data_IF_210997907962
#
_entry.id   IF_210997907962
#
_cell.length_a   1.000
_cell.length_b   1.000
_cell.length_c   1.000
_cell.angle_alpha   90.00
_cell.angle_beta   90.00
_cell.angle_gamma   90.00
#
_symmetry.space_group_name_H-M   'P 1'
#
loop_
_entity.id
_entity.type
_entity.pdbx_description
1 polymer ?
#
# COMPACT_ATOMS: atom_id res chain seq x y z
N UNK A 1 0.82 2.85 30.95
CA UNK A 1 -0.63 2.73 30.23
C UNK A 1 -1.43 3.80 30.13
N UNK A 2 -0.82 4.89 29.89
CA UNK A 2 -1.78 6.44 29.69
C UNK A 2 -1.42 6.88 28.33
N UNK A 3 -1.32 6.14 27.17
CA UNK A 3 -0.86 6.94 25.92
C UNK A 3 -1.85 6.91 24.83
N UNK A 4 -3.38 6.29 25.70
CA UNK A 4 -4.14 6.26 23.84
C UNK A 4 -5.11 6.63 23.89
N UNK A 5 -5.75 7.99 24.45
CA UNK A 5 -6.31 8.28 24.43
C UNK A 5 -6.66 9.70 23.62
N UNK A 6 -5.48 9.72 22.52
CA UNK A 6 -4.92 10.99 22.25
C UNK A 6 -4.35 11.24 20.72
N UNK A 7 -5.04 9.57 19.62
CA UNK A 7 -4.72 8.86 18.54
C UNK A 7 -5.82 8.82 17.67
N UNK A 8 -5.78 9.89 16.50
CA UNK A 8 -7.32 10.23 15.66
C UNK A 8 -7.15 8.71 14.73
N UNK A 9 -8.34 7.89 14.57
CA UNK A 9 -8.27 6.87 13.70
C UNK A 9 -9.67 7.01 13.28
N UNK A 10 -10.03 6.26 12.05
CA UNK A 10 -10.72 6.12 11.69
C UNK A 10 -11.80 5.47 12.03
N UNK A 11 -13.03 5.63 12.96
CA UNK A 11 -13.71 4.48 13.68
C UNK A 11 -14.78 4.10 12.61
N UNK A 12 -15.99 5.12 12.00
CA UNK A 12 -16.62 4.70 11.02
C UNK A 12 -17.10 5.22 10.44
N UNK A 13 -17.37 4.99 8.63
CA UNK A 13 -18.00 5.19 7.57
C UNK A 13 -19.65 4.58 7.49
N UNK A 14 -20.58 5.46 7.37
CA UNK A 14 -21.69 5.47 7.03
C UNK A 14 -21.96 6.06 5.72
N UNK A 15 -22.23 5.41 4.30
CA UNK A 15 -22.83 6.16 3.06
C UNK A 15 -24.15 5.68 2.28
N UNK A 16 -24.80 6.41 2.89
CA UNK A 16 -25.99 6.35 1.98
C UNK A 16 -26.15 6.53 0.86
N UNK A 17 -25.52 8.40 0.44
CA UNK A 17 -25.56 7.95 -1.17
C UNK A 17 -24.06 9.01 -1.30
N UNK A 18 -23.08 8.82 -2.02
CA UNK A 18 -21.89 10.04 -2.40
C UNK A 18 -21.39 9.35 -3.76
N UNK A 19 -21.76 9.91 -5.10
CA UNK A 19 -21.26 9.84 -5.96
C UNK A 19 -21.76 8.45 -7.16
N UNK A 20 -20.77 7.18 -7.49
CA UNK A 20 -20.87 5.86 -7.03
C UNK A 20 -21.15 5.61 -6.06
N UNK A 21 -20.61 6.03 -4.88
CA UNK A 21 -20.90 4.72 -3.96
C UNK A 21 -22.45 4.93 -3.11
N UNK A 22 -22.72 3.94 -2.34
CA UNK A 22 -24.33 4.12 -1.86
C UNK A 22 -24.65 2.82 -1.33
N UNK A 23 -24.81 2.62 -0.11
CA UNK A 23 -25.16 1.79 1.05
C UNK A 23 -24.12 1.03 1.45
N UNK A 24 -22.65 2.12 2.26
CA UNK A 24 -21.85 1.63 2.46
C UNK A 24 -21.58 1.53 4.22
N UNK A 25 -21.20 0.69 5.24
CA UNK A 25 -21.16 0.83 6.28
C UNK A 25 -20.01 -0.02 6.59
N UNK A 26 -18.89 1.05 7.64
CA UNK A 26 -17.84 0.38 7.53
C UNK A 26 -17.10 0.74 9.75
N UNK A 27 -16.99 -0.03 9.78
CA UNK A 27 -16.63 0.25 11.29
C UNK A 27 -15.04 -0.38 11.38
N UNK A 28 -14.02 0.25 11.97
CA UNK A 28 -12.95 -0.19 12.47
C UNK A 28 -12.61 0.18 13.67
N UNK A 29 -11.88 -0.51 14.51
CA UNK A 29 -11.52 -1.32 15.57
C UNK A 29 -9.84 -0.08 16.50
N UNK A 30 -9.42 0.82 17.09
CA UNK A 30 -8.23 1.38 17.49
C UNK A 30 -6.99 0.19 16.53
N UNK A 31 -6.36 1.06 16.33
CA UNK A 31 -5.05 0.37 15.83
C UNK A 31 -5.13 -0.79 14.51
N UNK A 32 -6.78 -0.77 13.65
CA UNK A 32 -7.14 -1.55 13.02
C UNK A 32 -6.82 -0.74 11.39
N UNK A 33 -5.38 -1.32 10.62
CA UNK A 33 -5.33 -1.01 9.51
C UNK A 33 -7.06 -1.17 8.81
N UNK A 34 -7.44 -0.61 7.24
CA UNK A 34 -8.67 -0.73 6.77
C UNK A 34 -7.97 -0.90 5.21
N UNK A 35 -8.13 -2.04 4.71
CA UNK A 35 -7.99 -2.46 3.43
C UNK A 35 -9.43 -2.25 2.44
N UNK A 36 -9.68 -1.45 1.45
CA UNK A 36 -10.46 -1.36 -0.22
C UNK A 36 -9.87 -2.31 -0.68
N UNK A 37 -11.17 -3.08 -1.03
CA UNK A 37 -11.09 -3.99 -2.52
C UNK A 37 -11.86 -4.24 -3.19
N UNK A 38 -11.85 -4.74 -4.21
CA UNK A 38 -13.32 -4.64 -5.38
C UNK A 38 -12.57 -4.45 -6.86
N UNK A 39 -13.77 -4.98 -7.78
CA UNK A 39 -13.19 -4.67 -9.05
C UNK A 39 -12.97 -3.19 -9.39
N UNK A 40 -12.32 -2.91 -10.40
CA UNK A 40 -12.33 -1.75 -11.29
C UNK A 40 -13.68 -0.73 -11.52
N UNK A 41 -13.82 0.53 -10.80
CA UNK A 41 -15.24 1.44 -11.03
C UNK A 41 -15.94 1.22 -10.12
N UNK A 42 -15.77 0.24 -9.03
CA UNK A 42 -16.87 -0.09 -7.43
C UNK A 42 -16.60 1.46 -6.55
N UNK A 43 -15.40 2.13 -6.68
CA UNK A 43 -15.57 3.58 -5.67
C UNK A 43 -14.39 3.94 -5.08
N UNK A 44 -13.46 2.55 -4.97
CA UNK A 44 -12.48 2.47 -3.91
C UNK A 44 -11.92 3.87 -3.46
N UNK A 45 -11.12 4.28 -4.62
CA UNK A 45 -10.67 5.72 -4.75
C UNK A 45 -11.39 6.97 -4.60
N UNK A 46 -12.62 7.16 -4.92
CA UNK A 46 -13.78 8.01 -4.27
C UNK A 46 -13.93 7.62 -2.86
N UNK A 47 -13.69 6.57 -2.15
CA UNK A 47 -14.00 6.29 -0.76
C UNK A 47 -12.72 7.08 0.05
N UNK A 48 -11.88 6.77 -0.38
CA UNK A 48 -10.48 7.19 -0.04
C UNK A 48 -10.44 8.74 0.02
N UNK A 49 -11.16 9.31 -1.49
CA UNK A 49 -10.77 10.90 -1.04
C UNK A 49 -11.79 11.63 -0.50
N UNK A 50 -13.05 10.51 -0.28
CA UNK A 50 -14.17 11.49 0.64
C UNK A 50 -13.56 11.61 1.85
N UNK A 51 -13.18 10.17 2.57
CA UNK A 51 -12.10 10.33 3.69
C UNK A 51 -11.11 11.45 3.93
N UNK A 52 -10.40 11.36 2.62
CA UNK A 52 -9.40 12.87 3.05
C UNK A 52 -10.11 14.00 2.83
N UNK A 53 -10.68 13.65 2.24
CA UNK A 53 -11.76 15.45 2.27
C UNK A 53 -12.05 15.44 3.36
N UNK A 54 -12.88 14.97 4.28
CA UNK A 54 -13.18 15.32 5.63
C UNK A 54 -12.46 15.22 6.88
N UNK A 55 -11.19 14.67 6.34
CA UNK A 55 -9.73 14.87 7.45
C UNK A 55 -9.76 16.35 7.10
N UNK A 56 -9.42 16.79 5.88
CA UNK A 56 -9.23 18.34 5.65
C UNK A 56 -10.00 19.57 6.07
N UNK A 57 -11.40 18.63 5.83
CA UNK A 57 -12.45 19.51 6.53
C UNK A 57 -12.33 19.89 8.38
N UNK A 58 -11.75 18.75 8.88
CA UNK A 58 -11.99 18.77 10.39
C UNK A 58 -10.70 19.68 10.81
N UNK A 59 -9.75 19.30 9.54
CA UNK A 59 -8.55 20.49 9.81
C UNK A 59 -8.41 21.78 9.60
N UNK A 60 -9.93 22.30 9.55
CA UNK A 60 -10.10 23.67 9.33
C UNK A 60 -9.97 24.03 7.54
N UNK A 61 -9.85 23.38 6.52
CA UNK A 61 -10.55 23.66 5.24
C UNK A 61 -12.13 23.72 4.81
N UNK A 62 -11.97 24.72 4.02
CA UNK A 62 -13.12 25.23 3.46
C UNK A 62 -13.38 24.11 2.56
N UNK A 63 -13.71 23.00 2.48
CA UNK A 63 -14.11 21.76 1.34
C UNK A 63 -15.17 21.61 1.11
N UNK A 64 -16.23 21.62 -0.36
CA UNK A 64 -17.43 21.03 -0.21
C UNK A 64 -17.71 19.51 -0.64
N UNK A 65 -18.40 18.99 0.20
CA UNK A 65 -18.94 17.76 0.06
C UNK A 65 -20.46 17.99 -0.41
N UNK A 66 -20.72 16.28 -1.52
CA UNK A 66 -22.00 16.32 -1.59
C UNK A 66 -22.43 15.03 -1.72
N UNK A 67 -23.57 14.60 -1.05
CA UNK A 67 -24.07 13.50 -0.62
C UNK A 67 -24.53 13.54 0.60
N UNK A 68 -24.90 12.02 0.76
CA UNK A 68 -25.25 11.54 1.99
C UNK A 68 -24.20 10.67 3.12
N UNK A 69 -23.96 11.38 3.50
CA UNK A 69 -22.62 10.42 4.41
C UNK A 69 -22.37 10.97 5.80
N UNK A 70 -21.63 9.97 6.63
CA UNK A 70 -21.38 10.29 8.11
C UNK A 70 -19.86 9.67 8.17
N UNK A 71 -18.88 10.07 8.43
CA UNK A 71 -17.40 9.40 8.66
C UNK A 71 -16.80 10.38 9.87
N UNK A 72 -17.26 8.99 10.51
CA UNK A 72 -16.52 9.49 12.23
C UNK A 72 -15.04 9.48 12.71
N UNK A 73 -14.29 9.81 13.02
CA UNK A 73 -13.26 9.83 13.53
C UNK A 73 -12.81 9.31 15.27
N UNK A 74 -12.07 8.66 15.65
CA UNK A 74 -12.08 8.94 17.62
C UNK A 74 -10.72 9.13 17.90
N UNK A 75 -10.55 9.16 18.92
CA UNK A 75 -9.20 9.57 19.46
C UNK A 75 -9.32 11.38 19.52
N UNK A 76 -8.11 12.06 19.38
CA UNK A 76 -7.77 13.18 19.74
C UNK A 76 -7.77 14.12 18.65
N UNK A 77 -7.92 15.35 18.80
CA UNK A 77 -8.36 16.18 18.11
C UNK A 77 -7.68 16.38 16.81
N UNK A 78 -7.67 16.55 15.47
CA UNK A 78 -7.39 17.19 14.37
C UNK A 78 -6.70 18.37 14.86
N UNK A 79 -5.37 18.07 14.39
CA UNK A 79 -4.48 19.28 14.35
C UNK A 79 -5.03 20.75 13.26
N UNK A 80 -5.25 21.83 13.61
CA UNK A 80 -5.84 22.88 13.19
C UNK A 80 -4.50 23.43 12.39
N UNK A 81 -4.62 23.91 11.18
CA UNK A 81 -3.51 24.46 10.44
C UNK A 81 -2.88 25.47 10.97
N UNK A 82 -3.83 25.80 12.17
CA UNK A 82 -2.82 26.90 12.77
C UNK A 82 -1.71 26.10 14.25
N UNK A 83 -1.50 25.38 14.63
CA UNK A 83 -1.16 24.93 15.32
C UNK A 83 -0.05 23.58 15.02
N UNK A 84 0.95 23.51 15.66
CA UNK A 84 2.15 22.52 15.31
C UNK A 84 1.21 21.08 15.29
N UNK A 85 2.12 20.60 14.04
CA UNK A 85 1.52 19.67 13.48
C UNK A 85 1.91 17.92 14.69
N UNK A 86 1.05 17.01 15.51
CA UNK A 86 1.49 16.49 16.29
C UNK A 86 0.97 15.06 15.61
N UNK A 87 0.42 14.94 14.43
CA UNK A 87 0.05 13.78 13.71
C UNK A 87 0.15 13.59 12.38
N UNK A 88 0.76 12.66 11.84
CA UNK A 88 0.64 12.41 10.23
C UNK A 88 -0.44 12.18 9.84
N UNK A 89 -0.83 12.94 8.94
CA UNK A 89 -2.47 13.09 8.00
C UNK A 89 -1.85 13.00 6.47
N UNK A 90 -1.75 11.91 5.83
CA UNK A 90 -1.01 11.84 4.31
C UNK A 90 -2.01 11.04 3.47
N UNK A 91 -2.27 11.60 1.66
CA UNK A 91 -2.97 10.72 1.00
C UNK A 91 -1.89 10.49 0.03
N UNK A 92 -1.46 9.68 -0.66
CA UNK A 92 -1.31 8.86 -1.99
C UNK A 92 -2.43 8.54 -3.02
N UNK A 93 -2.19 9.58 -4.18
CA UNK A 93 -3.07 9.04 -4.79
C UNK A 93 -2.14 7.78 -6.32
N UNK A 94 -3.07 7.40 -6.73
CA UNK A 94 -2.29 5.87 -7.61
C UNK A 94 -1.57 6.85 -8.63
N UNK A 95 -1.98 7.81 -8.73
CA UNK A 95 -0.30 8.62 -9.81
C UNK A 95 0.79 9.13 -9.21
N UNK A 96 2.01 8.03 -8.67
CA UNK A 96 3.12 8.27 -8.08
C UNK A 96 4.14 8.30 -8.76
N UNK A 97 4.63 9.50 -9.16
CA UNK A 97 5.42 10.06 -10.20
C UNK A 97 6.89 10.62 -9.76
N UNK A 98 7.43 10.26 -8.81
CA UNK A 98 8.27 11.34 -7.79
C UNK A 98 9.68 11.22 -8.62
N UNK A 99 10.06 12.36 -8.79
CA UNK A 99 10.93 13.33 -9.47
C UNK A 99 12.37 13.45 -8.89
N UNK A 100 13.08 12.57 -8.29
CA UNK A 100 14.45 12.79 -7.59
C UNK A 100 15.30 13.69 -8.69
N UNK A 101 15.10 14.76 -8.07
CA UNK A 101 16.01 15.72 -8.64
C UNK A 101 17.60 16.31 -7.98
N UNK A 102 18.50 15.87 -8.85
CA UNK A 102 20.09 15.96 -8.29
C UNK A 102 19.91 17.56 -7.44
N UNK A 103 20.18 17.38 -6.50
CA UNK A 103 20.40 18.54 -5.88
C UNK A 103 21.88 19.68 -5.93
N UNK A 104 21.91 20.72 -6.05
CA UNK A 104 23.44 21.55 -6.69
C UNK A 104 24.16 22.01 -5.42
N UNK A 105 23.86 21.67 -4.54
CA UNK A 105 23.99 22.17 -2.94
C UNK A 105 22.93 21.94 -1.72
N UNK A 106 23.38 22.54 -0.62
CA UNK A 106 22.74 22.77 0.49
C UNK A 106 21.83 23.82 0.37
N UNK A 107 20.63 23.52 0.93
CA UNK A 107 19.68 24.54 0.49
C UNK A 107 18.62 24.53 1.79
N UNK A 108 18.37 26.07 1.96
CA UNK A 108 17.20 25.92 2.94
C UNK A 108 15.94 25.84 2.05
N UNK A 109 15.67 24.73 2.82
CA UNK A 109 13.92 24.51 2.35
C UNK A 109 13.04 24.74 3.18
N UNK A 110 12.47 25.83 2.13
CA UNK A 110 11.48 26.32 3.33
C UNK A 110 10.58 25.51 3.87
N UNK A 111 10.64 25.09 5.15
CA UNK A 111 10.11 24.50 5.79
C UNK A 111 8.24 25.15 5.56
N UNK A 112 7.50 25.17 4.29
CA UNK A 112 6.39 25.27 4.34
C UNK A 112 5.88 24.47 4.96
N UNK A 113 4.95 24.79 6.43
CA UNK A 113 4.17 23.93 6.98
C UNK A 113 3.44 22.87 6.64
N UNK A 114 4.02 21.94 6.92
CA UNK A 114 3.31 20.30 6.17
C UNK A 114 1.76 20.41 6.54
N UNK A 115 1.69 21.38 5.24
CA UNK A 115 0.17 21.43 4.80
C UNK A 115 -0.53 20.49 4.48
N UNK A 116 -1.76 19.61 5.35
CA UNK A 116 -2.68 18.75 5.16
C UNK A 116 -2.76 18.48 3.64
N UNK A 117 -1.94 19.05 2.47
CA UNK A 117 -1.85 18.98 0.86
C UNK A 117 -1.00 17.72 1.03
N UNK A 118 -2.07 16.70 0.62
CA UNK A 118 -1.52 15.39 0.31
C UNK A 118 -0.88 15.15 -1.08
N UNK A 119 -0.76 16.17 -2.26
CA UNK A 119 -0.80 16.08 -3.61
C UNK A 119 1.09 16.69 -3.60
N UNK A 120 1.76 16.99 -2.89
CA UNK A 120 3.10 17.17 -2.90
C UNK A 120 4.39 16.42 -2.53
N UNK A 121 4.58 15.21 -3.28
CA UNK A 121 5.61 14.38 -2.87
C UNK A 121 6.85 15.11 -2.22
N UNK A 122 6.89 15.12 -0.78
CA UNK A 122 8.48 15.40 0.04
C UNK A 122 8.95 14.91 -0.59
N UNK A 123 9.19 13.47 -1.10
CA UNK A 123 10.02 12.51 -1.59
C UNK A 123 10.72 13.05 -2.65
N UNK A 124 10.01 14.14 -3.50
CA UNK A 124 10.99 14.44 -4.28
C UNK A 124 11.89 15.32 -3.77
N UNK A 125 12.22 16.11 -2.77
CA UNK A 125 13.12 16.57 -1.82
C UNK A 125 14.02 15.71 -1.46
N UNK A 126 13.74 14.37 -1.37
CA UNK A 126 14.59 13.68 -0.14
C UNK A 126 16.18 13.73 -0.64
N UNK A 127 16.88 13.88 -1.53
CA UNK A 127 17.86 13.91 -2.12
C UNK A 127 18.17 15.32 -1.81
N UNK A 128 17.33 16.22 -1.82
CA UNK A 128 17.98 17.83 -0.94
C UNK A 128 18.23 17.60 0.22
N UNK A 129 17.23 17.08 1.20
CA UNK A 129 16.94 16.87 2.70
C UNK A 129 19.04 16.01 2.70
N UNK A 130 18.98 14.79 2.28
CA UNK A 130 19.87 14.08 1.99
C UNK A 130 21.83 14.63 2.47
N UNK A 131 21.13 16.01 1.29
CA UNK A 131 22.64 16.38 1.09
C UNK A 131 22.44 17.90 2.41
N UNK A 132 21.52 17.98 2.96
CA UNK A 132 21.46 19.04 3.63
C UNK A 132 21.99 18.45 4.97
N UNK A 133 21.54 17.50 5.27
CA UNK A 133 21.63 16.80 6.89
C UNK A 133 23.15 16.53 6.62
N UNK A 134 23.21 15.78 5.31
CA UNK A 134 25.00 15.72 5.30
C UNK A 134 25.62 16.71 5.92
N UNK A 135 25.68 18.32 4.98
CA UNK A 135 26.33 19.17 5.34
C UNK A 135 26.11 19.95 7.04
N UNK A 136 25.14 19.69 7.56
CA UNK A 136 24.63 19.77 9.24
C UNK A 136 25.42 18.58 9.95
N UNK A 137 25.77 17.69 9.63
CA UNK A 137 26.79 16.98 10.01
C UNK A 137 28.01 16.88 10.10
N UNK A 138 28.67 18.02 9.31
CA UNK A 138 29.47 18.12 8.53
C UNK A 138 30.25 19.63 9.70
N UNK A 139 28.99 20.49 9.24
CA UNK A 139 28.90 21.43 10.62
C UNK A 139 29.02 21.30 11.92
N UNK A 140 28.38 20.66 12.71
CA UNK A 140 28.03 19.76 13.65
C UNK A 140 29.51 18.99 14.06
N UNK A 141 30.10 18.58 13.36
CA UNK A 141 31.36 17.37 13.65
C UNK A 141 32.42 18.78 13.67
N UNK A 142 32.38 19.72 13.29
CA UNK A 142 33.50 21.02 12.98
C UNK A 142 33.11 21.82 14.39
N UNK A 143 32.19 21.81 14.85
CA UNK A 143 31.62 22.36 16.26
C UNK A 143 31.87 22.08 17.68
N UNK A 144 32.08 20.39 17.12
CA UNK A 144 32.36 19.32 18.32
C UNK A 144 30.68 18.95 18.81
N UNK A 145 30.15 19.42 18.15
CA UNK A 145 28.37 18.81 18.34
C UNK A 145 28.54 17.13 18.83
N UNK A 146 28.83 16.33 19.40
CA UNK A 146 28.65 15.01 19.33
C UNK A 146 26.94 14.46 19.35
N UNK A 147 26.11 15.25 19.84
CA UNK A 147 25.06 14.89 19.98
C UNK A 147 24.27 15.05 18.79
N UNK A 148 24.37 15.80 17.76
CA UNK A 148 23.92 16.40 16.47
C UNK A 148 24.69 15.41 15.40
N UNK A 149 26.25 15.06 15.66
CA UNK A 149 26.55 13.94 14.77
C UNK A 149 25.88 12.71 14.86
N UNK A 150 25.89 12.59 16.47
CA UNK A 150 25.45 11.31 16.02
C UNK A 150 23.65 10.60 15.75
N UNK A 151 22.95 12.48 16.42
CA UNK A 151 21.36 12.12 15.65
C UNK A 151 21.39 11.98 14.24
N UNK A 152 22.12 12.80 13.40
CA UNK A 152 21.82 12.74 11.85
C UNK A 152 23.04 11.36 11.02
N UNK A 153 23.55 10.88 11.85
CA UNK A 153 24.02 8.91 11.66
C UNK A 153 22.85 8.26 11.90
N UNK A 154 22.00 8.61 13.11
CA UNK A 154 20.75 7.60 13.41
C UNK A 154 19.80 8.02 12.53
N UNK A 155 19.66 9.53 11.89
CA UNK A 155 18.61 9.48 10.56
C UNK A 155 19.01 8.78 9.29
N UNK A 156 20.21 9.00 8.83
CA UNK A 156 20.81 8.25 7.56
C UNK A 156 21.00 5.98 7.77
N UNK A 157 20.92 6.09 8.91
CA UNK A 157 20.86 4.40 9.26
C UNK A 157 19.39 4.29 9.33
N UNK A 158 18.24 4.97 9.93
CA UNK A 158 17.23 4.28 9.23
C UNK A 158 16.73 4.31 8.21
N UNK A 159 16.79 5.70 6.95
CA UNK A 159 17.38 5.84 5.73
C UNK A 159 17.85 4.61 4.76
N UNK A 160 19.21 4.38 5.60
CA UNK A 160 19.47 2.95 4.50
C UNK A 160 18.94 1.83 4.99
N UNK A 161 18.43 1.33 6.09
CA UNK A 161 17.42 0.45 6.62
C UNK A 161 15.93 0.23 5.51
N UNK A 162 15.35 1.35 5.66
CA UNK A 162 14.13 1.73 4.81
C UNK A 162 14.54 1.04 2.99
N UNK A 163 15.60 1.80 2.65
CA UNK A 163 16.10 1.13 1.64
C UNK A 163 16.51 -0.45 1.27
N UNK A 164 16.91 -0.65 2.20
CA UNK A 164 17.66 -2.09 2.89
C UNK A 164 16.43 -2.90 2.23
N UNK A 165 15.18 -2.54 3.02
CA UNK A 165 14.39 -3.86 2.31
C UNK A 165 13.21 -3.34 1.16
N UNK A 166 13.45 -2.20 0.71
CA UNK A 166 12.83 -1.97 -0.35
C UNK A 166 13.71 -2.75 -1.73
N UNK A 167 14.52 -2.80 -1.34
CA UNK A 167 16.29 -3.24 -2.19
C UNK A 167 15.90 -4.97 -2.07
N UNK A 168 15.60 -5.41 -1.23
CA UNK A 168 15.75 -6.42 -0.29
C UNK A 168 17.29 -6.83 -0.20
N UNK A 169 18.31 -5.91 0.08
CA UNK A 169 19.53 -6.07 0.47
C UNK A 169 19.64 -5.20 1.70
N UNK A 170 20.60 -5.84 3.12
CA UNK A 170 20.53 -5.70 4.09
C UNK A 170 21.71 -5.13 3.96
N UNK A 171 22.92 -5.35 3.27
CA UNK A 171 23.94 -4.66 2.94
C UNK A 171 24.39 -3.66 1.87
N UNK A 172 23.32 -3.24 1.87
CA UNK A 172 22.89 -1.87 0.92
C UNK A 172 24.40 -0.77 1.56
N UNK A 173 24.60 0.07 0.51
CA UNK A 173 25.23 1.44 1.13
C UNK A 173 24.56 2.74 0.72
N UNK A 174 24.67 3.88 0.79
CA UNK A 174 24.24 5.03 0.29
C UNK A 174 25.50 6.12 0.25
N UNK A 175 26.05 6.40 -1.24
CA UNK A 175 27.04 6.24 -1.48
C UNK A 175 27.34 8.06 -2.15
N UNK A 176 27.22 9.03 -1.27
CA UNK A 176 27.43 10.80 -1.52
C UNK A 176 28.49 11.22 -2.27
N UNK A 177 28.73 11.40 -3.64
CA UNK A 177 29.76 12.12 -4.64
C UNK A 177 29.60 13.73 -4.25
N UNK A 178 30.66 14.26 -3.47
CA UNK A 178 30.28 15.32 -2.93
C UNK A 178 30.77 16.38 -3.94
N UNK A 179 31.00 16.02 -5.07
CA UNK A 179 31.61 17.54 -6.01
C UNK A 179 30.19 17.64 -6.82
N UNK A 180 29.65 16.21 -7.22
CA UNK A 180 28.14 16.48 -7.87
C UNK A 180 26.95 17.02 -7.01
N UNK A 181 26.99 16.59 -5.55
CA UNK A 181 25.94 16.20 -5.02
C UNK A 181 24.57 14.77 -4.92
N UNK A 182 25.59 13.99 -6.09
CA UNK A 182 25.11 13.21 -6.14
C UNK A 182 24.75 11.85 -5.17
N UNK A 183 23.45 11.66 -5.07
CA UNK A 183 23.37 10.22 -4.24
C UNK A 183 23.52 8.74 -5.09
N UNK A 184 24.12 7.82 -4.84
CA UNK A 184 24.05 6.30 -5.13
C UNK A 184 23.82 5.58 -4.84
N UNK A 185 22.95 4.44 -4.47
CA UNK A 185 22.55 3.43 -4.29
C UNK A 185 23.69 2.26 -4.31
N UNK A 186 24.62 1.79 -3.22
CA UNK A 186 25.45 0.95 -3.77
C UNK A 186 24.70 -0.78 -3.56
N UNK A 187 24.89 -1.84 -3.98
CA UNK A 187 23.62 -2.73 -3.66
C UNK A 187 25.46 -3.69 -3.35
N UNK A 188 24.89 -4.81 -2.43
CA UNK A 188 26.34 -6.16 -2.10
C UNK A 188 26.51 -6.65 -3.19
N UNK A 189 25.58 -6.73 -3.88
CA UNK A 189 26.40 -7.67 -5.13
C UNK A 189 27.28 -6.71 -6.45
N UNK A 190 27.78 -5.41 -6.71
CA UNK A 190 27.89 -4.60 -6.55
C UNK A 190 27.63 -3.33 -7.87
N UNK A 191 26.03 -3.74 -7.86
CA UNK A 191 25.28 -2.68 -8.67
C UNK A 191 25.15 -1.67 -7.94
N UNK A 192 25.48 -0.26 -9.01
CA UNK A 192 25.04 0.81 -8.50
C UNK A 192 23.39 1.06 -8.98
N UNK A 193 23.00 1.94 -8.23
CA UNK A 193 21.60 2.21 -8.79
C UNK A 193 21.64 3.41 -8.60
N UNK A 194 21.25 4.55 -9.29
CA UNK A 194 20.79 5.99 -9.77
C UNK A 194 19.12 6.42 -9.48
N UNK A 195 19.12 7.27 -8.29
CA UNK A 195 17.45 7.55 -8.16
C UNK A 195 16.82 7.78 -8.96
N UNK A 196 17.78 8.49 -10.35
CA UNK A 196 16.97 9.34 -11.19
C UNK A 196 16.47 8.07 -12.14
N UNK A 197 17.28 7.17 -12.24
CA UNK A 197 17.40 6.33 -13.37
C UNK A 197 16.42 5.02 -12.96
N UNK A 198 16.43 4.61 -11.38
CA UNK A 198 15.51 2.90 -11.10
C UNK A 198 14.29 3.05 -11.47
N UNK A 199 14.10 1.82 -11.40
CA UNK A 199 12.65 1.23 -12.13
C UNK A 199 11.64 1.75 -10.88
N UNK A 200 10.50 2.48 -11.79
CA UNK A 200 9.01 3.10 -11.07
C UNK A 200 8.69 2.68 -10.15
N UNK A 201 8.57 1.44 -9.76
CA UNK A 201 7.99 0.89 -8.72
C UNK A 201 8.95 0.81 -7.26
N UNK A 202 10.24 0.99 -7.61
CA UNK A 202 11.51 1.41 -6.45
C UNK A 202 11.28 2.75 -5.78
N UNK A 203 10.81 4.19 -6.83
CA UNK A 203 10.95 4.99 -7.30
C UNK A 203 9.28 5.56 -6.06
N UNK A 204 8.05 4.66 -6.78
CA UNK A 204 7.06 5.02 -5.82
C UNK A 204 6.84 4.35 -4.28
N UNK A 205 7.82 3.28 -4.23
CA UNK A 205 8.09 2.75 -3.04
C UNK A 205 8.57 3.63 -1.99
N UNK A 206 10.12 4.55 -2.25
CA UNK A 206 10.56 5.26 -1.64
C UNK A 206 10.10 6.98 -1.26
N UNK A 207 9.35 6.99 -2.18
CA UNK A 207 8.38 8.33 -2.26
C UNK A 207 7.59 7.95 -1.19
N UNK A 208 7.29 7.27 -0.77
CA UNK A 208 5.92 6.88 0.27
C UNK A 208 6.56 6.61 1.91
N UNK A 209 7.76 5.75 1.50
CA UNK A 209 8.36 5.92 2.91
C UNK A 209 9.09 7.55 3.53
N UNK A 210 10.04 7.79 2.26
CA UNK A 210 10.48 9.05 2.57
C UNK A 210 9.51 10.05 3.00
N UNK A 211 8.86 9.97 2.65
CA UNK A 211 7.17 11.03 2.71
C UNK A 211 7.07 10.90 4.30
N UNK A 212 6.62 10.50 4.43
CA UNK A 212 6.19 9.59 6.05
C UNK A 212 7.30 9.77 7.42
N UNK A 213 8.63 9.31 6.50
CA UNK A 213 10.05 9.34 7.11
C UNK A 213 10.05 10.89 7.73
N UNK A 214 10.32 11.93 6.60
CA UNK A 214 10.11 13.17 6.81
C UNK A 214 9.39 14.26 7.35
N UNK A 215 8.22 13.96 7.46
CA UNK A 215 6.62 14.32 7.84
C UNK A 215 7.25 13.90 9.67
N UNK A 216 7.20 12.79 10.03
CA UNK A 216 7.72 12.33 11.40
C UNK A 216 8.95 13.00 12.00
N UNK A 217 10.37 13.27 11.28
CA UNK A 217 11.02 14.32 11.32
C UNK A 217 10.45 15.45 11.82
N UNK A 218 9.64 16.08 10.92
CA UNK A 218 9.33 17.49 10.87
C UNK A 218 8.68 17.53 12.44
N UNK A 219 7.88 16.82 12.60
CA UNK A 219 6.98 16.89 13.52
C UNK A 219 7.88 16.35 14.84
N UNK A 220 8.60 15.56 15.39
CA UNK A 220 9.42 15.39 15.84
C UNK A 220 10.63 16.70 16.47
N UNK A 221 10.96 17.33 15.40
CA UNK A 221 11.48 18.90 15.49
C UNK A 221 11.05 19.73 16.59
N UNK A 222 9.55 20.19 15.68
CA UNK A 222 8.71 20.90 16.24
C UNK A 222 8.19 21.01 17.59
N UNK A 223 7.58 19.32 17.98
CA UNK A 223 6.71 19.25 18.97
C UNK A 223 7.24 17.84 19.95
N UNK A 224 8.46 17.72 19.80
CA UNK A 224 9.20 16.27 20.65
C UNK A 224 8.46 15.48 20.55
N UNK A 225 7.79 14.88 19.19
CA UNK A 225 6.81 13.62 19.52
C UNK A 225 8.15 13.02 18.57
N UNK A 226 8.05 11.55 19.25
CA UNK A 226 9.11 10.94 18.53
C UNK A 226 8.18 9.37 17.58
N UNK A 227 7.21 9.11 17.97
CA UNK A 227 6.55 8.49 17.23
C UNK A 227 4.66 8.74 17.19
N UNK A 228 4.85 9.90 16.10
CA UNK A 228 3.99 10.40 15.51
C UNK A 228 2.42 9.77 15.24
N UNK A 229 1.56 9.73 15.88
CA UNK A 229 0.20 9.00 15.72
C UNK A 229 -0.32 9.31 14.05
N UNK A 230 -1.37 8.89 13.32
CA UNK A 230 -1.99 9.64 12.45
C UNK A 230 -2.64 8.78 11.60
N UNK A 231 -3.20 9.02 9.89
CA UNK A 231 -3.91 8.28 9.45
C UNK A 231 -3.18 8.85 7.92
N UNK A 232 -2.47 7.11 7.37
CA UNK A 232 -2.43 7.72 5.86
C UNK A 232 -3.22 7.12 5.35
N UNK A 233 -3.43 7.59 3.47
CA UNK A 233 -4.79 6.87 2.87
C UNK A 233 -3.22 6.88 1.72
N UNK A 234 -4.02 5.33 0.89
CA UNK A 234 -2.68 4.87 -0.09
C UNK A 234 -3.82 4.47 -0.92
N UNK A 235 -4.14 5.23 -2.45
CA UNK A 235 -4.40 4.21 -3.40
C UNK A 235 -3.92 4.21 -4.14
N UNK A 236 -4.03 2.08 -4.65
CA UNK A 236 -3.52 1.62 -5.88
C UNK A 236 -2.03 1.60 -4.91
N UNK A 237 -1.71 0.92 -3.93
CA UNK A 237 -0.78 0.67 -3.09
C UNK A 237 0.27 0.18 -4.08
N UNK A 238 -0.16 -1.48 -4.81
CA UNK A 238 0.29 -2.22 -5.70
C UNK A 238 1.70 -1.55 -6.80
N UNK A 239 0.73 -0.56 -7.35
CA UNK A 239 0.94 0.38 -8.77
C UNK A 239 2.73 0.54 -8.98
N UNK A 240 3.07 -0.06 -9.98
CA UNK A 240 4.72 -0.34 -10.28
C UNK A 240 5.13 -1.70 -9.31
N UNK A 241 4.61 -1.73 -8.53
CA UNK A 241 5.56 -2.97 -8.00
C UNK A 241 5.30 -4.30 -8.41
N UNK A 242 6.27 -5.22 -8.13
CA UNK A 242 6.66 -6.54 -8.37
C UNK A 242 5.63 -7.02 -7.25
N UNK A 243 5.46 -8.70 -7.33
CA UNK A 243 4.72 -9.22 -6.21
C UNK A 243 5.22 -9.36 -5.05
N UNK A 244 6.61 -9.77 -4.47
CA UNK A 244 7.19 -10.02 -3.72
C UNK A 244 7.09 -8.57 -2.95
N UNK A 245 7.33 -7.16 -3.41
CA UNK A 245 7.12 -5.48 -3.06
C UNK A 245 6.03 -5.59 -2.15
N UNK A 246 4.95 -6.11 -3.07
CA UNK A 246 3.48 -5.99 -2.56
C UNK A 246 3.37 -6.70 -1.71
N UNK A 247 3.76 -7.82 -1.07
CA UNK A 247 3.83 -8.95 0.22
C UNK A 247 4.75 -7.97 1.20
N UNK A 248 5.53 -6.88 0.75
CA UNK A 248 6.47 -6.52 1.94
C UNK A 248 5.90 -4.79 2.45
N UNK A 249 5.09 -4.53 1.74
CA UNK A 249 5.40 -2.67 1.49
C UNK A 249 4.59 -2.12 2.65
N UNK A 250 3.21 -3.32 2.62
CA UNK A 250 2.25 -3.04 3.29
C UNK A 250 2.90 -2.77 5.22
N UNK A 251 3.66 -4.18 5.35
CA UNK A 251 3.94 -5.08 6.88
C UNK A 251 4.80 -3.44 7.33
N UNK A 252 5.66 -3.92 6.16
CA UNK A 252 7.15 -2.80 6.60
C UNK A 252 6.96 -1.04 6.32
N UNK A 253 5.96 -0.42 6.18
CA UNK A 253 5.37 0.37 6.43
C UNK A 253 4.70 0.37 7.86
N UNK A 254 3.90 -0.57 8.43
CA UNK A 254 3.45 -0.87 9.88
C UNK A 254 4.33 -0.83 10.95
N UNK A 255 5.27 -1.78 10.34
CA UNK A 255 6.52 -1.31 11.22
C UNK A 255 7.45 -0.22 11.27
N UNK A 256 8.14 0.45 10.67
CA UNK A 256 8.06 1.71 11.21
C UNK A 256 7.17 3.06 11.05
N UNK A 257 6.33 2.66 11.15
CA UNK A 257 5.33 3.73 11.74
C UNK A 257 3.89 2.95 12.37
N UNK A 258 4.39 2.49 13.51
CA UNK A 258 3.30 1.64 14.05
C UNK A 258 1.87 2.45 14.76
N UNK A 259 2.09 3.58 15.28
CA UNK A 259 0.87 4.63 15.25
C UNK A 259 -0.15 4.84 14.34
N UNK A 260 0.16 4.66 13.33
CA UNK A 260 -0.29 5.02 11.92
C UNK A 260 -1.25 4.21 11.47
N UNK A 261 -2.80 4.34 11.80
CA UNK A 261 -3.77 3.62 10.42
C UNK A 261 -3.84 4.22 8.92
N UNK A 262 -3.13 3.07 8.32
CA UNK A 262 -3.37 2.81 6.79
C UNK A 262 -4.76 2.50 6.61
N UNK A 263 -5.24 3.21 5.89
CA UNK A 263 -6.19 3.15 4.81
C UNK A 263 -5.80 3.02 3.09
N UNK A 264 -5.72 1.91 3.12
CA UNK A 264 -5.26 1.31 1.50
C UNK A 264 -6.23 0.80 0.93
N UNK A 265 -5.94 1.50 -0.43
CA UNK A 265 -7.21 0.29 -1.81
C UNK A 265 -6.43 -0.20 -2.32
N UNK A 266 -6.74 -1.36 -3.09
CA UNK A 266 -5.68 -2.10 -3.67
C UNK A 266 -6.71 -3.52 -4.64
N UNK A 267 -6.12 -3.76 -5.71
CA UNK A 267 -6.43 -5.11 -6.24
C UNK A 267 -5.87 -6.38 -6.12
N UNK A 268 -4.26 -6.33 -4.70
CA UNK A 268 -3.60 -7.29 -4.86
C UNK A 268 -3.86 -8.21 -3.71
N UNK A 269 -4.16 -9.16 -4.44
CA UNK A 269 -4.48 -10.43 -3.36
C UNK A 269 -2.87 -10.61 -2.04
N UNK A 270 -1.31 -10.45 -2.66
CA UNK A 270 -0.69 -10.12 -1.89
C UNK A 270 -0.71 -9.08 -0.63
N UNK A 271 -1.52 -7.32 -0.93
CA UNK A 271 -1.75 -6.74 0.14
C UNK A 271 -2.74 -7.10 1.26
N UNK A 272 -3.79 -7.87 0.60
CA UNK A 272 -4.93 -8.77 1.23
C UNK A 272 -4.77 -8.92 2.53
N UNK A 273 -3.59 -10.26 2.53
CA UNK A 273 -2.78 -10.76 3.26
C UNK A 273 -1.75 -10.33 4.09
N UNK A 274 -1.38 -9.65 3.68
CA UNK A 274 0.17 -9.09 4.13
C UNK A 274 0.00 -8.75 5.85
N UNK A 275 -0.83 -8.06 6.05
CA UNK A 275 -1.13 -7.44 7.44
C UNK A 275 -2.18 -8.33 8.06
N UNK A 276 -1.91 -8.93 9.11
CA UNK A 276 -3.26 -9.85 9.89
C UNK A 276 -4.01 -8.54 10.73
N UNK A 277 -3.63 -7.33 10.94
CA UNK A 277 -4.45 -7.07 11.70
C UNK A 277 -5.36 -5.97 10.74
N UNK A 278 -5.51 -6.12 9.83
CA UNK A 278 -6.36 -5.08 9.25
C UNK A 278 -7.69 -6.09 8.52
N UNK A 279 -9.13 -5.00 8.54
CA UNK A 279 -10.47 -5.04 7.83
C UNK A 279 -10.00 -4.78 6.54
N UNK A 280 -10.75 -6.04 5.88
CA UNK A 280 -11.03 -5.76 4.67
C UNK A 280 -12.34 -5.52 4.26
N UNK A 281 -12.85 -4.52 3.43
CA UNK A 281 -13.84 -4.08 2.78
C UNK A 281 -14.15 -4.63 1.64
N UNK A 282 -14.78 -5.38 0.91
CA UNK A 282 -14.99 -6.04 -0.65
C UNK A 282 -15.98 -4.47 -0.78
N UNK A 283 -15.63 -3.63 -1.91
CA UNK A 283 -16.91 -2.57 -1.76
C UNK A 283 -18.20 -3.81 -3.23
N UNK A 284 -17.75 -4.72 -3.70
CA UNK A 284 -18.44 -4.99 -4.79
C UNK A 284 -19.67 -5.93 -3.84
N UNK A 285 -18.87 -6.55 -2.83
CA UNK A 285 -20.29 -7.85 -2.27
C UNK A 285 -21.09 -6.81 -0.72
N UNK A 286 -19.93 -5.89 -0.64
CA UNK A 286 -20.46 -4.91 0.61
C UNK A 286 -20.20 -5.27 2.04
N UNK A 287 -19.00 -6.40 1.95
CA UNK A 287 -19.00 -7.31 2.94
C UNK A 287 -17.79 -6.55 3.79
N UNK A 288 -17.40 -7.30 5.11
CA UNK A 288 -16.39 -6.82 6.13
C UNK A 288 -15.82 -8.26 6.46
N UNK A 289 -14.13 -8.16 6.04
CA UNK A 289 -13.73 -9.87 6.55
C UNK A 289 -12.13 -9.27 7.31
N UNK A 290 -11.90 -9.99 7.62
CA UNK A 290 -10.05 -9.55 8.69
C UNK A 290 -8.97 -10.57 7.85
N UNK A 291 -8.17 -10.00 7.75
CA UNK A 291 -7.27 -10.03 6.83
C UNK A 291 -6.65 -11.38 7.51
N UNK A 292 -6.48 -11.76 8.40
CA UNK A 292 -6.23 -13.05 9.31
C UNK A 292 -7.38 -14.23 8.77
N UNK A 293 -8.80 -14.10 8.17
CA UNK A 293 -9.41 -14.98 8.22
C UNK A 293 -9.17 -15.72 6.53
N UNK A 294 -8.08 -14.64 5.92
CA UNK A 294 -7.68 -14.73 4.39
C UNK A 294 -6.22 -16.20 4.39
N UNK A 295 -6.01 -15.74 5.18
CA UNK A 295 -4.32 -16.60 5.41
C UNK A 295 -4.75 -18.38 5.17
N UNK A 296 -3.23 -18.49 4.77
CA UNK A 296 -3.77 -19.91 3.87
C UNK A 296 -4.83 -20.33 2.58
N UNK A 297 -4.99 -18.85 1.87
CA UNK A 297 -5.91 -19.32 0.59
C UNK A 297 -4.75 -18.64 -0.42
N UNK A 298 -4.85 -19.62 -1.27
CA UNK A 298 -3.86 -18.96 -2.56
C UNK A 298 -4.72 -18.17 -3.23
N UNK A 299 -3.54 -16.94 -4.01
CA UNK A 299 -3.84 -15.81 -4.48
C UNK A 299 -4.87 -16.25 -5.67
N UNK A 300 -5.17 -17.01 -6.37
CA UNK A 300 -5.91 -17.43 -7.27
C UNK A 300 -7.77 -17.97 -6.99
N UNK A 301 -7.28 -18.09 -5.56
CA UNK A 301 -9.23 -17.95 -5.28
C UNK A 301 -9.37 -16.57 -4.66
N UNK A 302 -8.37 -15.95 -3.95
CA UNK A 302 -8.33 -14.69 -3.59
C UNK A 302 -8.99 -13.69 -5.00
N UNK A 303 -8.35 -13.75 -6.09
CA UNK A 303 -8.52 -13.23 -7.38
C UNK A 303 -10.03 -13.33 -7.83
N UNK A 304 -10.44 -14.50 -7.69
CA UNK A 304 -11.33 -15.50 -8.00
C UNK A 304 -13.05 -14.74 -7.05
N UNK A 305 -12.84 -14.69 -6.08
CA UNK A 305 -13.72 -14.55 -4.87
C UNK A 305 -14.18 -13.06 -4.66
N UNK A 306 -12.75 -12.07 -4.57
CA UNK A 306 -12.89 -10.38 -4.63
C UNK A 306 -12.81 -9.94 -5.37
N UNK A 307 -12.06 -10.24 -6.40
CA UNK A 307 -12.14 -9.19 -8.18
C UNK A 307 -12.73 -9.46 -8.88
N UNK A 308 -13.39 -10.43 -8.66
CA UNK A 308 -14.56 -11.38 -9.97
C UNK A 308 -13.92 -11.40 -11.00
N UNK A 309 -12.67 -12.26 -11.37
CA UNK A 309 -11.93 -12.94 -12.02
C UNK A 309 -12.79 -14.28 -12.24
N UNK A 310 -13.44 -14.28 -13.20
CA UNK A 310 -14.04 -15.66 -13.70
C UNK A 310 -13.54 -17.00 -13.98
N UNK A 311 -11.98 -17.05 -13.84
CA UNK A 311 -11.11 -17.90 -14.25
C UNK A 311 -9.77 -17.49 -13.20
N UNK A 312 -8.92 -18.54 -12.72
CA UNK A 312 -7.36 -18.63 -12.50
C UNK A 312 -6.67 -18.75 -13.75
N UNK A 313 -7.20 -19.37 -14.71
CA UNK A 313 -6.50 -20.05 -16.11
C UNK A 313 -6.62 -18.78 -17.12
N UNK A 314 -5.79 -18.84 -18.35
CA UNK A 314 -6.15 -18.37 -19.47
C UNK A 314 -7.43 -18.47 -20.27
N UNK A 315 -7.74 -17.80 -21.04
CA UNK A 315 -8.90 -17.54 -21.54
C UNK A 315 -9.20 -19.08 -22.37
N UNK A 316 -8.08 -19.41 -23.33
CA UNK A 316 -8.30 -20.62 -23.95
C UNK A 316 -8.25 -21.85 -23.01
N UNK A 317 -7.61 -22.11 -21.65
CA UNK A 317 -7.83 -23.11 -21.01
C UNK A 317 -9.03 -22.85 -20.14
N UNK A 318 -9.24 -21.61 -20.08
CA UNK A 318 -11.35 -21.35 -19.18
C UNK A 318 -12.04 -21.90 -20.34
N UNK A 319 -12.18 -21.59 -21.62
CA UNK A 319 -13.16 -22.24 -22.69
C UNK A 319 -12.93 -23.68 -22.80
N UNK A 320 -11.79 -24.09 -22.72
CA UNK A 320 -11.53 -25.48 -23.06
C UNK A 320 -12.19 -26.30 -21.35
N UNK A 321 -11.91 -25.45 -20.22
CA UNK A 321 -12.58 -26.06 -19.29
C UNK A 321 -14.37 -26.56 -19.33
N UNK A 322 -14.73 -24.93 -19.48
CA UNK A 322 -16.17 -24.78 -20.04
C UNK A 322 -16.58 -25.71 -20.71
N UNK A 323 -16.43 -26.31 -22.14
CA UNK A 323 -16.17 -27.40 -23.06
C UNK A 323 -16.29 -28.31 -22.22
N UNK A 324 -15.29 -28.60 -21.92
CA UNK A 324 -15.02 -30.20 -20.96
C UNK A 324 -16.35 -30.25 -19.67
N UNK A 325 -17.03 -29.26 -18.99
CA UNK A 325 -18.03 -29.29 -18.05
C UNK A 325 -19.06 -29.49 -18.88
N UNK A 326 -19.48 -28.73 -20.17
CA UNK A 326 -20.70 -29.23 -20.47
C UNK A 326 -20.85 -30.34 -21.22
N UNK A 327 -19.74 -30.98 -21.83
CA UNK A 327 -19.63 -32.11 -22.04
C UNK A 327 -20.13 -33.44 -20.88
N UNK A 328 -19.03 -33.15 -20.15
CA UNK A 328 -19.80 -34.27 -18.26
C UNK A 328 -21.15 -33.76 -17.90
N UNK A 329 -21.56 -32.87 -18.51
CA UNK A 329 -23.37 -32.79 -17.73
C UNK A 329 -24.17 -33.52 -18.58
N UNK A 330 -23.57 -33.66 -19.97
CA UNK A 330 -24.69 -34.21 -20.81
C UNK A 330 -24.53 -35.62 -20.64
N UNK A 331 -26.22 -36.33 -20.38
CA UNK A 331 -26.49 -37.67 -20.07
C UNK A 331 -26.25 -38.78 -21.28
N UNK A 332 -26.61 -38.08 -22.41
CA UNK A 332 -26.56 -38.88 -24.04
C UNK A 332 -25.54 -38.57 -24.79
N UNK A 333 -24.28 -39.16 -24.45
CA UNK A 333 -23.42 -38.49 -25.28
C UNK A 333 -23.40 -39.45 -26.04
N UNK A 334 -22.58 -39.28 -27.61
CA UNK A 334 -22.40 -40.52 -28.35
C UNK A 334 -20.59 -40.67 -28.35
N UNK A 335 -20.43 -41.72 -29.10
CA UNK A 335 -19.08 -42.33 -28.73
C UNK A 335 -18.14 -41.30 -29.03
N UNK A 336 -18.35 -40.36 -30.28
CA UNK A 336 -17.32 -39.43 -30.67
C UNK A 336 -17.28 -38.15 -29.59
N UNK A 337 -18.24 -37.79 -29.04
CA UNK A 337 -18.50 -36.70 -27.80
C UNK A 337 -17.73 -37.34 -26.48
N UNK A 338 -17.53 -38.56 -26.64
CA UNK A 338 -17.38 -39.67 -25.45
C UNK A 338 -15.49 -39.62 -25.55
N UNK A 339 -14.90 -39.77 -26.82
CA UNK A 339 -13.28 -39.46 -27.51
C UNK A 339 -13.09 -38.09 -26.95
N UNK A 340 -14.26 -37.49 -27.60
CA UNK A 340 -13.57 -35.99 -27.39
C UNK A 340 -13.18 -35.23 -26.30
N UNK A 341 -14.35 -35.74 -24.86
CA UNK A 341 -13.75 -35.75 -23.58
C UNK A 341 -12.09 -35.94 -23.24
N UNK A 342 -12.72 -37.59 -23.14
CA UNK A 342 -11.15 -38.12 -22.91
C UNK A 342 -9.93 -37.54 -23.51
N UNK A 343 -10.21 -36.47 -24.53
CA UNK A 343 -8.63 -36.50 -25.13
C UNK A 343 -8.51 -35.01 -24.11
N UNK A 344 -10.08 -34.32 -24.25
CA UNK A 344 -9.91 -33.00 -23.78
C UNK A 344 -9.00 -33.14 -21.80
N UNK A 345 -9.85 -34.03 -21.46
CA UNK A 345 -9.52 -34.01 -19.83
C UNK A 345 -8.02 -34.35 -20.06
N UNK A 346 -7.16 -35.49 -20.90
CA UNK A 346 -6.00 -35.88 -20.69
C UNK A 346 -5.36 -34.66 -20.76
N UNK A 347 -5.45 -33.53 -22.26
CA UNK A 347 -4.89 -32.44 -22.46
C UNK A 347 -4.49 -31.85 -21.61
N UNK A 348 -6.06 -31.31 -21.00
CA UNK A 348 -5.82 -30.33 -19.62
C UNK A 348 -5.13 -30.65 -18.49
N UNK A 349 -5.15 -31.95 -18.12
CA UNK A 349 -4.96 -32.63 -16.74
C UNK A 349 -3.21 -32.28 -17.14
N UNK A 350 -2.37 -32.58 -18.35
CA UNK A 350 -1.38 -32.46 -18.90
C UNK A 350 -0.74 -31.34 -18.81
N UNK A 351 -1.16 -30.31 -18.83
CA UNK A 351 -1.10 -28.81 -18.45
C UNK A 351 -0.68 -28.52 -17.14
N UNK A 352 -1.03 -28.92 -16.17
CA UNK A 352 -1.10 -28.36 -14.50
C UNK A 352 -1.51 -29.32 -13.75
N UNK A 353 -0.94 -29.78 -12.63
CA UNK A 353 -1.70 -30.34 -11.66
C UNK A 353 -2.95 -29.99 -11.03
N UNK A 354 -2.82 -28.58 -10.70
CA UNK A 354 -3.82 -28.06 -10.46
C UNK A 354 -5.53 -28.45 -11.36
N UNK A 355 -5.62 -27.99 -12.47
CA UNK A 355 -6.36 -28.26 -13.50
C UNK A 355 -6.86 -29.89 -13.38
N UNK A 356 -5.57 -31.19 -13.19
CA UNK A 356 -5.77 -31.97 -13.52
C UNK A 356 -6.71 -32.63 -12.40
N UNK A 357 -6.57 -32.04 -10.86
CA UNK A 357 -7.46 -32.70 -9.83
C UNK A 357 -8.36 -31.84 -9.65
N UNK A 358 -8.55 -30.49 -10.29
CA UNK A 358 -10.01 -30.31 -10.82
C UNK A 358 -11.06 -30.89 -11.27
N UNK A 359 -10.12 -31.51 -12.35
CA UNK A 359 -11.32 -32.41 -13.08
C UNK A 359 -11.31 -33.54 -12.60
N UNK A 360 -10.45 -34.31 -11.65
CA UNK A 360 -10.95 -35.32 -11.47
C UNK A 360 -11.96 -35.26 -9.90
N UNK A 361 -11.91 -33.66 -8.77
CA UNK A 361 -12.81 -33.12 -8.37
C UNK A 361 -14.58 -33.51 -9.35
N UNK A 362 -14.61 -32.79 -10.30
CA UNK A 362 -15.64 -32.92 -11.20
C UNK A 362 -16.14 -33.75 -11.72
N UNK A 363 -15.47 -35.28 -12.06
CA UNK A 363 -15.62 -36.53 -12.43
C UNK A 363 -16.25 -37.11 -11.12
N UNK A 364 -15.85 -37.16 -9.63
CA UNK A 364 -16.33 -37.71 -8.45
C UNK A 364 -17.44 -37.12 -8.05
N UNK A 365 -17.30 -35.75 -8.21
CA UNK A 365 -19.17 -35.34 -7.56
C UNK A 365 -20.19 -35.54 -8.91
N UNK A 366 -19.67 -35.76 -10.03
CA UNK A 366 -20.59 -36.29 -10.76
C UNK A 366 -21.30 -38.07 -10.36
N UNK A 367 -20.75 -38.63 -10.04
CA UNK A 367 -20.61 -39.48 -9.92
C UNK A 367 -21.29 -40.19 -8.94
N UNK A 368 -21.36 -38.93 -7.76
CA UNK A 368 -22.16 -39.18 -6.57
C UNK A 368 -23.78 -38.68 -6.96
N UNK A 369 -23.58 -38.06 -8.55
CA UNK A 369 -25.46 -38.07 -8.36
C UNK A 369 -26.18 -39.06 -9.46
N UNK A 370 -25.35 -40.02 -9.59
CA UNK A 370 -25.80 -41.10 -10.64
C UNK A 370 -25.83 -42.19 -9.55
#
# INVERSE_FOLDING_TARGET
MMRFEFMPYLSQIEIQEHLQVRGIEITCDESQHLILTGPNGYGKSTLLRLINTEILRRCGNRVGLTGQYNVEFSGSQFPSMKSPQTCILAYFDAFRQPNFQVPQGPKNLVQRSLGLSTNRAFGDNLLQVFVNQYTQQAYAAVDNDRESVARIQDWFARMTSALGVIFEDSGLKLHFERKTFKYEIRLSDGRVVNFQTMADGHKATIAIASELLLRRDVIHDESGVFEPDGIVLIDELETHLHLRLQEVMLPFLCDLFPQIQFIVATHSPAILTSVPNAKIFDLANRKSLLSRDLQGIDYGTLMTSHFGISSEYDLETTNQLHKLRKLYEKTDRSKQENDLLQRMALDLSSKSHTIAMEILLDLESNNDRR
#
